data_IF_245337384447
#
_entry.id   IF_245337384447
#
_cell.length_a   1.000
_cell.length_b   1.000
_cell.length_c   1.000
_cell.angle_alpha   90.00
_cell.angle_beta   90.00
_cell.angle_gamma   90.00
#
_symmetry.space_group_name_H-M   'P 1'
#
loop_
_entity.id
_entity.type
_entity.pdbx_description
1 polymer ?
#
# COMPACT_ATOMS: atom_id res chain seq x y z
N UNK A 1 -9.05 5.53 14.13
CA UNK A 1 -9.10 5.07 16.33
C UNK A 1 -7.82 4.86 16.80
N UNK A 2 -7.85 3.71 16.24
CA UNK A 2 -6.44 2.95 16.78
C UNK A 2 -5.48 3.67 16.73
N UNK A 3 -4.65 4.19 15.41
CA UNK A 3 -3.58 4.89 16.02
C UNK A 3 -3.37 6.24 16.92
N UNK A 4 -4.78 7.30 16.87
CA UNK A 4 -4.31 8.26 16.83
C UNK A 4 -5.13 8.48 18.40
N UNK A 5 -6.66 7.51 18.91
CA UNK A 5 -7.44 7.60 19.22
C UNK A 5 -8.69 7.56 19.07
N UNK A 6 -9.37 7.69 19.95
CA UNK A 6 -11.28 7.91 19.63
C UNK A 6 -11.69 8.91 19.45
N UNK A 7 -11.27 9.96 19.92
CA UNK A 7 -11.75 11.30 19.61
C UNK A 7 -10.55 12.33 18.59
N UNK A 8 -9.91 11.63 18.02
CA UNK A 8 -8.66 12.20 16.93
C UNK A 8 -8.93 13.10 15.97
N UNK A 9 -10.48 13.47 16.16
CA UNK A 9 -10.59 15.14 15.48
C UNK A 9 -11.08 16.43 16.14
N UNK A 10 -11.02 15.44 17.55
CA UNK A 10 -10.89 17.19 18.06
C UNK A 10 -9.30 17.76 18.34
N UNK A 11 -8.16 17.20 17.90
CA UNK A 11 -7.13 17.54 17.86
C UNK A 11 -6.90 19.01 16.85
N UNK A 12 -6.45 20.22 17.37
CA UNK A 12 -6.30 20.95 16.19
C UNK A 12 -6.10 20.43 14.93
N UNK A 13 -5.01 19.97 14.16
CA UNK A 13 -4.69 19.73 12.64
C UNK A 13 -5.99 18.85 12.10
N UNK A 14 -6.74 17.84 12.78
CA UNK A 14 -7.74 17.49 12.12
C UNK A 14 -9.41 17.95 12.35
N UNK A 15 -9.56 19.25 13.25
CA UNK A 15 -10.81 19.41 13.52
C UNK A 15 -11.21 20.68 12.20
N UNK A 16 -12.29 20.45 11.81
CA UNK A 16 -12.45 20.85 10.89
C UNK A 16 -12.70 22.81 11.61
N UNK A 17 -12.61 23.66 10.65
CA UNK A 17 -12.55 25.03 10.48
C UNK A 17 -14.07 25.57 10.58
N UNK A 18 -14.94 25.43 11.15
CA UNK A 18 -16.85 25.92 11.28
C UNK A 18 -17.36 25.14 12.44
N UNK A 19 -18.50 25.96 12.81
CA UNK A 19 -19.05 25.31 14.09
C UNK A 19 -19.62 23.56 14.06
N UNK A 20 -19.19 22.74 14.84
CA UNK A 20 -19.46 20.94 14.53
C UNK A 20 -20.04 20.90 15.99
N UNK A 21 -21.29 19.99 15.89
CA UNK A 21 -22.34 20.05 17.02
C UNK A 21 -22.52 18.75 16.57
N UNK A 22 -22.26 17.50 17.56
CA UNK A 22 -22.75 16.27 17.56
C UNK A 22 -23.29 15.19 18.45
N UNK A 23 -24.20 14.53 18.19
CA UNK A 23 -24.51 13.63 19.34
C UNK A 23 -22.93 12.37 20.09
N UNK A 24 -21.98 12.68 19.11
CA UNK A 24 -20.85 12.08 19.80
C UNK A 24 -20.35 12.06 21.27
N UNK A 25 -20.31 11.02 21.97
CA UNK A 25 -19.66 11.42 23.32
C UNK A 25 -18.76 10.30 23.64
N UNK A 26 -17.68 10.84 24.72
CA UNK A 26 -16.87 10.33 25.78
C UNK A 26 -15.71 9.51 24.70
N UNK A 27 -15.22 8.49 24.86
CA UNK A 27 -14.11 7.99 24.33
C UNK A 27 -12.31 8.65 24.98
N UNK A 28 -11.55 7.60 25.06
CA UNK A 28 -9.96 8.18 25.77
C UNK A 28 -10.00 9.55 24.96
N UNK A 29 -9.41 10.51 26.07
CA UNK A 29 -8.72 12.08 25.82
C UNK A 29 -9.99 12.25 25.04
N UNK A 30 -11.03 12.95 25.48
CA UNK A 30 -12.13 13.57 24.99
C UNK A 30 -11.81 14.81 25.94
N UNK A 31 -11.40 16.09 24.78
CA UNK A 31 -10.94 16.82 25.37
C UNK A 31 -12.25 18.50 25.64
N UNK A 32 -13.29 18.08 24.74
CA UNK A 32 -14.48 18.85 24.61
C UNK A 32 -15.23 17.72 24.25
N UNK A 33 -17.05 18.31 24.37
CA UNK A 33 -18.11 17.87 24.43
C UNK A 33 -18.98 18.27 23.11
N UNK A 34 -19.53 18.38 21.86
CA UNK A 34 -19.69 19.14 20.79
C UNK A 34 -21.15 19.40 21.05
N UNK A 35 -21.00 20.22 22.27
CA UNK A 35 -22.78 20.63 22.19
C UNK A 35 -22.94 22.21 21.41
N UNK A 36 -23.96 22.10 20.93
CA UNK A 36 -25.26 22.95 20.19
C UNK A 36 -25.15 24.43 21.28
N UNK A 37 -25.45 25.22 21.11
CA UNK A 37 -25.64 26.64 21.73
C UNK A 37 -27.22 26.33 22.34
N UNK A 38 -27.56 26.51 23.56
CA UNK A 38 -29.00 26.56 23.99
C UNK A 38 -29.85 25.17 23.79
N UNK A 39 -29.11 23.92 23.78
CA UNK A 39 -29.38 22.71 23.74
C UNK A 39 -29.42 22.26 25.14
N UNK A 40 -30.16 21.25 25.36
CA UNK A 40 -30.36 20.19 26.63
C UNK A 40 -28.98 19.71 26.69
N UNK A 41 -27.94 19.66 27.56
CA UNK A 41 -26.69 18.96 27.49
C UNK A 41 -27.05 17.35 28.03
N UNK A 42 -28.28 16.63 28.29
CA UNK A 42 -28.42 15.78 28.88
C UNK A 42 -28.90 14.53 27.21
N UNK A 43 -29.37 15.43 26.64
CA UNK A 43 -29.72 14.92 25.11
C UNK A 43 -28.34 14.89 24.33
N UNK A 44 -28.28 13.54 24.18
CA UNK A 44 -26.77 12.47 22.91
C UNK A 44 -28.22 12.19 22.04
N UNK A 45 -28.66 12.04 21.62
CA UNK A 45 -29.69 11.31 20.60
C UNK A 45 -30.63 12.15 19.83
N UNK A 46 -30.92 11.48 18.61
CA UNK A 46 -31.86 12.30 17.70
C UNK A 46 -32.78 10.96 17.30
N UNK A 47 -33.63 11.03 17.06
CA UNK A 47 -34.73 12.44 17.51
C UNK A 47 -34.70 12.41 18.83
N UNK A 48 -34.96 14.00 19.44
CA UNK A 48 -35.81 14.33 20.70
C UNK A 48 -36.69 14.99 20.39
N UNK A 49 -37.82 14.87 21.69
CA UNK A 49 -38.72 15.68 21.82
C UNK A 49 -38.30 16.78 22.79
N UNK A 50 -37.16 16.49 23.81
CA UNK A 50 -36.57 17.06 24.79
C UNK A 50 -35.82 18.55 24.40
N UNK A 51 -35.61 19.22 22.93
CA UNK A 51 -34.47 19.79 22.14
C UNK A 51 -33.31 18.84 22.06
N UNK A 52 -32.46 19.05 21.29
CA UNK A 52 -31.49 18.36 20.46
C UNK A 52 -31.14 19.12 19.31
N UNK A 53 -30.17 17.96 18.84
CA UNK A 53 -29.71 18.24 17.38
C UNK A 53 -31.19 17.86 16.26
N UNK A 54 -30.69 18.67 15.05
CA UNK A 54 -31.84 17.98 13.97
C UNK A 54 -31.03 18.49 12.33
N UNK A 55 -31.55 17.25 11.84
CA UNK A 55 -30.98 17.32 10.38
C UNK A 55 -30.43 18.40 9.62
N UNK A 56 -29.58 18.91 8.70
CA UNK A 56 -29.74 19.95 8.03
C UNK A 56 -30.54 19.95 6.81
N UNK A 57 -31.38 20.72 6.41
CA UNK A 57 -32.11 20.71 5.27
C UNK A 57 -31.34 20.07 3.79
N UNK A 58 -32.24 19.44 3.14
CA UNK A 58 -31.20 18.81 1.88
C UNK A 58 -30.77 19.62 1.05
N UNK A 59 -29.80 20.02 0.94
CA UNK A 59 -29.12 21.22 -0.25
C UNK A 59 -28.89 20.60 -1.56
N UNK A 60 -29.64 19.74 -1.83
CA UNK A 60 -30.02 19.05 -3.47
C UNK A 60 -30.63 17.70 -3.23
N UNK A 61 -30.50 17.06 -4.53
CA UNK A 61 -31.08 15.84 -4.68
C UNK A 61 -29.70 14.82 -4.19
N UNK A 62 -30.65 13.99 -4.00
CA UNK A 62 -29.47 12.54 -3.34
C UNK A 62 -28.92 11.67 -4.71
N UNK A 63 -27.87 11.65 -4.90
CA UNK A 63 -27.10 11.10 -5.99
C UNK A 63 -27.83 9.42 -5.88
N UNK A 64 -28.54 9.05 -6.62
CA UNK A 64 -29.15 7.98 -6.45
C UNK A 64 -29.12 6.89 -7.73
N UNK A 65 -27.98 6.54 -8.27
CA UNK A 65 -27.95 5.61 -9.66
C UNK A 65 -28.18 4.05 -9.55
N UNK A 66 -28.72 3.65 -10.75
CA UNK A 66 -29.24 2.33 -10.33
C UNK A 66 -28.21 1.32 -10.55
N UNK A 67 -28.25 0.16 -10.10
CA UNK A 67 -27.62 -1.10 -10.19
C UNK A 67 -27.96 -2.27 -10.73
N UNK A 68 -27.32 -3.14 -11.36
CA UNK A 68 -27.85 -4.22 -11.70
C UNK A 68 -26.45 -5.12 -11.69
N UNK A 69 -26.64 -6.12 -10.61
CA UNK A 69 -25.54 -6.62 -10.69
C UNK A 69 -26.07 -7.90 -9.59
N UNK A 70 -25.02 -8.94 -9.33
CA UNK A 70 -25.14 -9.82 -8.81
C UNK A 70 -23.65 -9.85 -7.80
N UNK A 71 -24.34 -10.23 -6.49
CA UNK A 71 -23.38 -10.31 -5.14
C UNK A 71 -22.14 -11.41 -5.55
N UNK A 72 -20.61 -10.93 -6.21
CA UNK A 72 -19.59 -11.93 -6.13
C UNK A 72 -18.30 -11.68 -5.58
N UNK A 73 -17.56 -12.47 -5.57
CA UNK A 73 -16.04 -12.05 -5.68
C UNK A 73 -15.23 -12.77 -6.76
N UNK A 74 -15.42 -11.54 -7.62
CA UNK A 74 -14.20 -11.53 -9.37
C UNK A 74 -13.41 -10.20 -9.33
N UNK A 75 -12.41 -10.64 -10.43
CA UNK A 75 -11.35 -9.18 -10.61
C UNK A 75 -12.58 -8.49 -11.94
N UNK A 76 -12.05 -7.29 -11.88
CA UNK A 76 -12.67 -6.90 -12.82
C UNK A 76 -12.76 -7.31 -14.32
N UNK A 77 -13.22 -7.18 -15.36
CA UNK A 77 -13.28 -7.40 -16.49
C UNK A 77 -11.64 -6.71 -17.47
N UNK A 78 -11.96 -5.41 -16.84
CA UNK A 78 -11.02 -4.91 -18.10
C UNK A 78 -9.67 -4.30 -17.02
N UNK A 79 -8.88 -5.67 -17.15
CA UNK A 79 -7.92 -5.70 -16.00
C UNK A 79 -6.80 -4.89 -16.84
N UNK A 80 -6.38 -4.91 -17.91
CA UNK A 80 -5.13 -4.17 -18.85
C UNK A 80 -3.95 -3.90 -18.35
N UNK A 81 -3.22 -5.42 -17.39
CA UNK A 81 -2.50 -4.74 -16.46
C UNK A 81 -1.01 -4.07 -16.63
N UNK A 82 -0.70 -4.29 -18.38
CA UNK A 82 0.56 -4.19 -19.13
C UNK A 82 0.53 -2.60 -19.78
N UNK A 83 -0.78 -2.50 -20.33
CA UNK A 83 -0.55 -1.15 -21.63
C UNK A 83 0.18 0.22 -20.89
N UNK A 84 -0.59 0.99 -19.84
CA UNK A 84 -0.09 1.53 -19.43
C UNK A 84 1.40 1.65 -18.69
N UNK A 85 2.06 0.71 -18.07
CA UNK A 85 3.50 0.53 -17.82
C UNK A 85 4.07 0.30 -18.76
N UNK A 86 3.99 -0.06 -19.98
CA UNK A 86 4.80 -0.11 -21.28
C UNK A 86 4.49 0.75 -22.02
N UNK A 87 2.97 1.71 -21.90
CA UNK A 87 3.48 3.72 -22.37
C UNK A 87 4.20 4.30 -21.85
N UNK A 88 4.22 4.45 -19.95
CA UNK A 88 5.10 5.02 -19.36
C UNK A 88 6.53 4.67 -19.62
N UNK A 89 7.06 3.52 -19.41
CA UNK A 89 8.46 3.05 -20.03
C UNK A 89 8.51 3.52 -21.44
N UNK A 90 7.64 3.72 -22.52
CA UNK A 90 8.12 4.60 -23.31
C UNK A 90 8.41 5.64 -23.47
N UNK A 91 7.65 6.55 -22.58
CA UNK A 91 7.61 8.06 -22.45
C UNK A 91 8.65 8.41 -21.59
N UNK A 92 9.43 7.59 -20.71
CA UNK A 92 10.80 8.10 -19.96
C UNK A 92 11.78 8.70 -21.15
N UNK A 93 12.71 9.40 -20.82
CA UNK A 93 13.76 9.64 -21.22
C UNK A 93 15.08 8.47 -21.09
N UNK A 94 16.15 8.94 -21.50
CA UNK A 94 16.85 7.51 -21.72
C UNK A 94 17.46 7.51 -20.34
N UNK A 95 18.09 8.54 -19.37
CA UNK A 95 18.37 8.62 -18.14
C UNK A 95 17.14 7.86 -17.16
N UNK A 96 16.17 8.22 -17.07
CA UNK A 96 14.70 7.57 -16.50
C UNK A 96 15.00 6.58 -16.71
N UNK A 97 14.18 5.66 -17.95
CA UNK A 97 14.78 4.09 -18.15
C UNK A 97 15.78 3.89 -17.53
N UNK A 98 17.20 3.96 -17.68
CA UNK A 98 18.45 3.72 -16.82
C UNK A 98 18.50 3.65 -15.44
N UNK A 99 17.62 4.81 -14.91
CA UNK A 99 17.62 4.52 -13.59
C UNK A 99 16.92 3.82 -12.96
N UNK A 100 15.65 3.26 -13.70
CA UNK A 100 14.70 2.56 -13.52
C UNK A 100 15.33 1.16 -13.74
N UNK A 101 15.61 0.68 -14.45
CA UNK A 101 16.60 -0.57 -14.75
C UNK A 101 17.73 -0.96 -13.62
N UNK A 102 18.05 -0.06 -13.01
CA UNK A 102 19.14 0.13 -11.83
C UNK A 102 18.37 -0.29 -10.92
N UNK A 103 17.61 0.74 -10.45
CA UNK A 103 16.53 0.48 -9.21
C UNK A 103 15.97 -0.82 -8.85
N UNK A 104 15.64 -1.56 -10.45
CA UNK A 104 14.65 -2.88 -10.63
C UNK A 104 15.69 -3.95 -10.61
N UNK A 105 16.86 -4.23 -10.84
CA UNK A 105 17.61 -5.09 -11.31
C UNK A 105 18.34 -5.02 -9.72
N UNK A 106 18.87 -4.10 -8.93
CA UNK A 106 19.42 -3.84 -7.47
C UNK A 106 18.29 -4.80 -6.52
N UNK A 107 16.74 -4.53 -6.20
CA UNK A 107 15.82 -4.54 -5.80
C UNK A 107 15.31 -6.29 -6.13
N UNK A 108 15.77 -6.84 -7.12
CA UNK A 108 15.17 -7.95 -7.49
C UNK A 108 16.46 -9.22 -7.74
N UNK A 109 17.79 -8.84 -7.50
CA UNK A 109 18.92 -9.60 -7.94
C UNK A 109 18.90 -10.72 -7.03
N UNK A 110 18.36 -10.10 -5.53
CA UNK A 110 18.49 -10.89 -4.66
C UNK A 110 16.96 -12.18 -3.75
N UNK A 111 16.18 -11.85 -5.15
CA UNK A 111 14.94 -12.68 -4.73
C UNK A 111 15.16 -13.79 -5.60
N UNK A 112 14.40 -15.38 -5.30
CA UNK A 112 14.54 -16.38 -5.51
C UNK A 112 14.49 -16.22 -7.40
N UNK A 113 14.99 -16.96 -8.27
CA UNK A 113 15.07 -17.26 -9.68
C UNK A 113 13.80 -17.52 -10.25
N UNK A 114 12.66 -18.31 -9.49
CA UNK A 114 10.83 -18.23 -10.27
C UNK A 114 10.46 -16.53 -10.36
N UNK A 115 10.63 -15.80 -8.66
CA UNK A 115 10.57 -14.42 -8.97
C UNK A 115 11.44 -13.52 -9.95
N UNK A 116 12.58 -14.05 -10.31
CA UNK A 116 13.34 -13.08 -11.15
C UNK A 116 12.47 -13.00 -12.75
N UNK A 117 12.28 -14.55 -12.84
CA UNK A 117 11.83 -15.28 -14.23
C UNK A 117 10.71 -14.49 -14.78
N UNK A 118 9.81 -14.42 -13.22
CA UNK A 118 8.32 -13.91 -13.52
C UNK A 118 8.36 -12.44 -13.90
N UNK A 119 8.98 -11.64 -12.80
CA UNK A 119 9.50 -10.15 -13.11
C UNK A 119 9.75 -9.81 -14.57
N UNK A 120 10.57 -10.53 -15.00
CA UNK A 120 11.38 -10.40 -16.39
C UNK A 120 9.87 -10.89 -17.27
N UNK A 121 8.88 -12.00 -17.44
CA UNK A 121 7.79 -12.01 -18.07
C UNK A 121 6.92 -10.97 -18.00
N UNK A 122 6.61 -10.16 -16.86
CA UNK A 122 5.55 -9.22 -16.84
C UNK A 122 6.03 -7.97 -17.34
N UNK A 123 7.65 -7.11 -17.09
CA UNK A 123 8.12 -6.65 -17.67
C UNK A 123 8.19 -6.56 -19.39
N UNK A 124 8.19 -7.72 -19.61
CA UNK A 124 7.98 -7.63 -21.36
C UNK A 124 6.68 -7.76 -22.27
N UNK A 125 5.86 -8.08 -21.13
CA UNK A 125 4.80 -7.87 -21.19
C UNK A 125 4.32 -6.48 -21.65
N UNK A 126 4.91 -5.81 -20.79
CA UNK A 126 4.75 -4.22 -20.96
C UNK A 126 5.68 -3.59 -21.89
N UNK A 127 6.55 -3.47 -22.12
CA UNK A 127 7.50 -3.59 -23.19
C UNK A 127 8.73 -4.44 -23.76
N UNK A 128 8.83 -4.76 -25.00
CA UNK A 128 10.36 -5.82 -24.97
C UNK A 128 11.89 -5.23 -24.38
N UNK A 129 12.06 -4.32 -24.93
CA UNK A 129 12.77 -3.58 -23.91
C UNK A 129 13.26 -3.29 -23.16
N UNK A 130 11.77 -3.50 -22.55
CA UNK A 130 11.81 -3.22 -20.89
C UNK A 130 12.73 -4.34 -20.06
N UNK A 131 11.68 -5.50 -20.72
CA UNK A 131 12.04 -6.89 -20.01
C UNK A 131 13.59 -7.22 -20.53
N UNK A 132 13.83 -6.98 -21.49
CA UNK A 132 15.14 -7.44 -22.05
C UNK A 132 16.26 -6.62 -20.74
N UNK A 133 16.40 -5.46 -20.59
CA UNK A 133 17.19 -4.95 -19.94
C UNK A 133 17.40 -5.13 -18.68
N UNK A 134 16.04 -5.42 -18.42
CA UNK A 134 15.91 -6.15 -16.96
C UNK A 134 16.38 -7.52 -16.69
N UNK A 135 16.32 -8.11 -17.62
CA UNK A 135 17.12 -9.39 -18.23
C UNK A 135 18.09 -9.41 -18.14
N UNK A 136 18.99 -8.88 -18.77
CA UNK A 136 20.43 -8.57 -19.04
C UNK A 136 20.93 -7.96 -17.76
N UNK A 137 20.30 -7.01 -16.66
CA UNK A 137 20.87 -6.31 -15.51
C UNK A 137 20.97 -7.45 -14.71
N UNK A 138 19.61 -8.45 -14.07
CA UNK A 138 19.85 -9.38 -13.45
C UNK A 138 21.03 -10.39 -13.94
N UNK A 139 21.03 -10.83 -15.26
CA UNK A 139 22.27 -12.04 -15.49
C UNK A 139 23.77 -11.02 -15.12
N UNK A 140 23.67 -10.00 -15.07
CA UNK A 140 25.26 -9.37 -15.14
C UNK A 140 25.32 -9.49 -13.37
N UNK A 141 24.08 -9.02 -12.35
CA UNK A 141 24.34 -8.96 -11.24
C UNK A 141 24.34 -10.63 -10.77
N UNK A 142 23.90 -11.79 -11.77
CA UNK A 142 24.06 -13.14 -10.93
C UNK A 142 25.47 -13.43 -11.17
N UNK A 143 26.29 -12.81 -12.26
CA UNK A 143 27.74 -13.36 -12.85
C UNK A 143 28.73 -12.22 -11.50
N UNK A 144 28.34 -11.33 -11.76
CA UNK A 144 28.95 -10.97 -10.16
C UNK A 144 29.33 -11.08 -9.57
N UNK A 145 28.30 -11.61 -8.73
CA UNK A 145 27.67 -12.44 -7.56
C UNK A 145 28.90 -13.61 -7.65
N UNK A 146 28.94 -14.49 -8.75
CA UNK A 146 29.93 -15.86 -8.89
C UNK A 146 30.73 -15.43 -8.88
N UNK A 147 31.08 -13.87 -9.64
CA UNK A 147 32.97 -14.04 -9.49
C UNK A 147 33.28 -13.65 -8.07
N UNK A 148 32.83 -12.67 -7.35
CA UNK A 148 32.71 -12.37 -5.76
C UNK A 148 33.12 -13.48 -5.56
N UNK A 149 32.10 -14.61 -5.22
CA UNK A 149 31.71 -16.16 -4.10
C UNK A 149 33.36 -16.50 -4.94
N UNK A 150 33.75 -16.60 -6.32
CA UNK A 150 35.21 -17.38 -6.59
C UNK A 150 36.27 -16.91 -6.27
N UNK A 151 36.57 -15.72 -5.77
CA UNK A 151 37.56 -14.96 -5.77
C UNK A 151 37.54 -14.60 -3.88
N UNK A 152 36.56 -15.29 -3.26
CA UNK A 152 36.98 -15.27 -1.58
C UNK A 152 37.79 -16.39 -1.74
N UNK A 153 38.18 -16.15 -0.50
CA UNK A 153 38.77 -17.33 0.43
C UNK A 153 38.00 -18.79 0.97
N UNK A 154 38.54 -19.44 1.37
CA UNK A 154 38.18 -20.96 1.82
C UNK A 154 37.01 -20.38 3.08
N UNK A 155 37.88 -19.74 3.91
CA UNK A 155 37.17 -19.19 5.30
C UNK A 155 36.36 -18.17 4.94
N UNK A 156 36.31 -17.71 4.07
CA UNK A 156 35.14 -16.30 3.90
C UNK A 156 33.58 -17.31 3.24
N UNK A 157 33.57 -18.06 2.31
CA UNK A 157 33.32 -19.49 1.63
C UNK A 157 32.36 -20.15 2.62
N UNK A 158 33.25 -20.70 3.80
CA UNK A 158 32.59 -21.45 4.78
C UNK A 158 31.68 -20.52 5.72
N UNK A 159 31.99 -18.93 6.03
CA UNK A 159 31.03 -18.41 6.65
C UNK A 159 30.03 -17.91 5.92
N UNK A 160 29.99 -17.63 4.68
CA UNK A 160 28.91 -17.00 4.01
C UNK A 160 28.02 -18.38 3.92
N UNK A 161 28.40 -19.41 3.52
CA UNK A 161 27.54 -20.60 3.96
C UNK A 161 26.49 -20.96 5.07
N UNK A 162 27.46 -20.93 5.75
CA UNK A 162 27.14 -21.08 7.26
C UNK A 162 25.77 -19.99 7.59
N UNK A 163 25.99 -18.57 7.44
CA UNK A 163 24.86 -17.71 7.53
C UNK A 163 23.43 -18.05 6.64
N UNK A 164 24.00 -18.77 5.43
CA UNK A 164 22.70 -18.93 4.39
C UNK A 164 22.10 -20.00 5.21
N UNK A 165 22.98 -21.06 5.04
CA UNK A 165 22.02 -22.11 5.90
C UNK A 165 21.25 -22.12 7.29
N UNK A 166 21.47 -20.81 8.43
CA UNK A 166 20.79 -20.55 9.09
C UNK A 166 19.55 -19.87 8.78
N UNK A 167 19.82 -19.03 7.96
CA UNK A 167 18.74 -18.38 7.21
C UNK A 167 17.45 -19.03 6.10
N UNK A 168 18.03 -19.66 5.89
CA UNK A 168 16.96 -21.20 5.51
C UNK A 168 16.72 -22.09 6.35
N UNK A 169 17.07 -22.21 7.21
CA UNK A 169 16.78 -23.25 8.20
C UNK A 169 15.42 -22.73 8.47
N UNK A 170 14.41 -23.94 9.09
CA UNK A 170 13.01 -24.02 9.43
C UNK A 170 13.11 -24.49 10.69
N UNK A 171 12.70 -24.11 12.05
CA UNK A 171 12.44 -25.11 12.87
C UNK A 171 11.77 -26.06 12.39
N UNK A 172 12.29 -27.43 13.22
CA UNK A 172 11.85 -28.11 12.80
C UNK A 172 10.29 -28.65 14.62
N UNK A 173 9.26 -28.42 14.16
CA UNK A 173 8.53 -28.71 15.11
C UNK A 173 8.32 -30.40 15.95
N UNK A 174 8.77 -30.44 17.02
CA UNK A 174 8.49 -31.82 17.63
C UNK A 174 7.06 -32.10 17.37
N UNK A 175 6.87 -33.46 16.97
CA UNK A 175 5.55 -33.83 16.77
C UNK A 175 4.73 -33.97 18.06
#
# INVERSE_FOLDING_TARGET
RYRVGTNYLQLPINSPRKHVATNQRDGQMTYYVDVAPGTNPHVNYEPSSLNGLKEAPKAGKDHTPLYNARLVREKISRQNDFKQAGETYRNFEDWERDELIYNLVSGISAAEQHIQDKMVELFTQCDADYGRRVKEGLEMAAKEKKDKMNGMSKQEKEHQAVQQAEAMAKNAKPY
#
